data_IF_326192125636
#
_entry.id   IF_326192125636
#
_cell.length_a   1.000
_cell.length_b   1.000
_cell.length_c   1.000
_cell.angle_alpha   90.00
_cell.angle_beta   90.00
_cell.angle_gamma   90.00
#
_symmetry.space_group_name_H-M   'P 1'
#
loop_
_entity.id
_entity.type
_entity.pdbx_description
1 polymer ?
#
# COMPACT_ATOMS: atom_id res chain seq x y z
N UNK A 1 -21.53 -5.09 11.87
CA UNK A 1 -19.85 -4.76 11.27
C UNK A 1 -19.39 -5.49 10.50
N UNK A 2 -18.84 -4.91 9.75
CA UNK A 2 -18.07 -6.15 8.65
C UNK A 2 -16.45 -5.15 8.59
N UNK A 3 -15.78 -6.04 8.01
CA UNK A 3 -14.27 -5.66 8.25
C UNK A 3 -14.04 -5.97 6.68
N UNK A 4 -13.68 -5.00 6.00
CA UNK A 4 -13.00 -5.64 4.50
C UNK A 4 -11.50 -5.18 4.21
N UNK A 5 -11.07 -6.73 3.60
CA UNK A 5 -9.27 -6.31 3.22
C UNK A 5 -8.94 -5.98 1.80
N UNK A 6 -8.37 -5.42 1.62
CA UNK A 6 -7.94 -5.42 0.37
C UNK A 6 -6.73 -5.95 -0.05
N UNK A 7 -6.55 -7.12 -0.41
CA UNK A 7 -5.29 -7.60 -0.81
C UNK A 7 -4.60 -7.29 -2.10
N UNK A 8 -3.27 -6.95 -2.06
CA UNK A 8 -3.18 -6.78 -3.04
C UNK A 8 -2.73 -7.53 -4.05
N UNK A 9 -3.36 -7.73 -5.60
CA UNK A 9 -2.77 -8.74 -6.64
C UNK A 9 -1.79 -9.31 -6.83
N UNK A 10 -0.49 -8.88 -5.82
CA UNK A 10 0.68 -9.85 -6.07
C UNK A 10 0.92 -10.08 -4.08
N UNK A 11 0.02 -9.95 -3.34
CA UNK A 11 0.45 -10.48 -2.20
C UNK A 11 0.16 -11.57 -2.08
N UNK A 12 0.98 -12.57 -1.25
CA UNK A 12 0.39 -13.86 -0.50
C UNK A 12 -0.10 -13.68 1.22
N UNK A 13 -1.40 -13.89 1.63
CA UNK A 13 -1.92 -13.58 3.17
C UNK A 13 -1.04 -14.66 4.18
N UNK A 14 -0.34 -14.27 4.87
CA UNK A 14 0.32 -14.95 5.86
C UNK A 14 -0.97 -15.85 6.90
N UNK A 15 -0.98 -17.42 7.21
CA UNK A 15 -1.55 -18.42 7.82
C UNK A 15 -2.47 -17.66 8.41
N UNK A 16 -3.69 -17.93 8.73
CA UNK A 16 -4.25 -17.07 9.82
C UNK A 16 -4.48 -15.47 9.71
N UNK A 17 -4.37 -15.22 8.76
CA UNK A 17 -4.80 -13.53 8.23
C UNK A 17 -6.41 -13.40 8.54
N UNK A 18 -7.63 -13.60 8.52
CA UNK A 18 -8.44 -13.41 9.43
C UNK A 18 -8.35 -13.23 10.82
N UNK A 19 -8.00 -14.36 11.17
CA UNK A 19 -7.74 -14.20 13.05
C UNK A 19 -6.92 -12.96 13.57
N UNK A 20 -5.92 -12.78 12.66
CA UNK A 20 -5.31 -11.51 12.88
C UNK A 20 -6.01 -10.21 12.90
N UNK A 21 -6.60 -9.54 11.42
CA UNK A 21 -7.40 -9.30 10.80
C UNK A 21 -8.69 -8.60 12.09
N UNK A 22 -9.27 -9.99 13.01
CA UNK A 22 -10.26 -9.83 14.00
C UNK A 22 -9.69 -9.67 15.19
N UNK A 23 -8.65 -9.86 15.53
CA UNK A 23 -8.27 -9.43 16.66
C UNK A 23 -7.52 -8.18 16.90
N UNK A 24 -7.46 -7.28 15.62
CA UNK A 24 -7.09 -6.06 15.40
C UNK A 24 -8.30 -5.42 15.62
N UNK A 25 -9.14 -5.37 15.09
CA UNK A 25 -10.45 -5.18 15.00
C UNK A 25 -11.19 -4.71 16.63
N UNK A 26 -10.85 -6.19 17.51
CA UNK A 26 -11.38 -5.87 18.62
C UNK A 26 -11.19 -5.11 19.40
N UNK A 27 -9.54 -4.96 19.25
CA UNK A 27 -8.63 -4.03 19.92
C UNK A 27 -8.96 -2.09 19.46
N UNK A 28 -10.19 -2.37 18.51
CA UNK A 28 -10.38 -0.58 18.04
C UNK A 28 -9.47 -0.30 17.18
N UNK A 29 -8.90 -0.84 16.01
CA UNK A 29 -7.73 -0.71 15.36
C UNK A 29 -9.09 -0.69 13.88
N UNK A 30 -9.39 0.25 13.27
CA UNK A 30 -10.18 0.38 12.16
C UNK A 30 -9.91 0.42 10.67
N UNK A 31 -8.64 0.72 10.62
CA UNK A 31 -7.91 0.93 9.14
C UNK A 31 -6.15 0.49 9.83
N UNK A 32 -5.37 -0.53 8.65
CA UNK A 32 -4.03 -0.58 8.21
C UNK A 32 -4.00 -0.95 7.75
N UNK A 33 -2.29 -1.69 7.96
CA UNK A 33 -1.72 -2.49 6.70
C UNK A 33 -0.56 -3.30 7.48
N UNK A 34 -0.01 -4.30 6.38
CA UNK A 34 0.75 -5.19 7.05
C UNK A 34 2.64 -4.75 7.01
N UNK A 35 3.38 -5.48 7.66
CA UNK A 35 4.50 -5.24 6.73
C UNK A 35 4.81 -5.60 5.47
N UNK A 36 5.96 -5.47 4.94
CA UNK A 36 5.89 -6.18 3.36
C UNK A 36 7.36 -7.08 3.60
N UNK A 37 7.86 -8.06 2.83
CA UNK A 37 8.56 -9.02 2.56
C UNK A 37 8.80 -9.51 1.18
N UNK A 38 9.70 -9.14 0.50
CA UNK A 38 9.92 -9.83 -0.90
C UNK A 38 10.06 -11.10 -1.30
N UNK A 39 9.36 -11.63 -1.94
CA UNK A 39 10.03 -13.46 -2.54
C UNK A 39 11.41 -13.43 -3.21
N UNK A 40 12.38 -12.56 -3.33
CA UNK A 40 13.61 -12.10 -3.75
C UNK A 40 14.61 -11.25 -2.86
N UNK A 41 15.38 -11.94 -2.84
CA UNK A 41 16.66 -11.24 -2.23
C UNK A 41 17.37 -9.99 -2.90
N UNK A 42 17.27 -9.30 -2.66
CA UNK A 42 17.94 -7.82 -3.48
C UNK A 42 17.90 -6.61 -2.44
N UNK A 43 19.01 -6.16 -2.47
CA UNK A 43 18.89 -5.15 -1.29
C UNK A 43 18.29 -4.04 -1.17
N UNK A 44 17.89 -3.22 -2.60
CA UNK A 44 16.56 -2.04 -2.65
C UNK A 44 15.38 -3.08 -2.31
N UNK A 45 15.15 -3.96 -2.70
CA UNK A 45 13.61 -4.69 -1.75
C UNK A 45 13.66 -5.14 -0.41
N UNK A 46 14.61 -5.17 0.22
CA UNK A 46 15.01 -5.36 1.07
C UNK A 46 14.64 -4.25 1.63
N UNK A 47 15.90 -3.18 1.90
CA UNK A 47 15.99 -1.73 2.15
C UNK A 47 14.09 -1.32 1.92
N UNK A 48 13.45 -1.36 1.03
CA UNK A 48 11.94 -0.80 1.10
C UNK A 48 11.10 -1.68 1.56
N UNK A 49 11.27 -3.33 2.03
CA UNK A 49 10.38 -3.64 2.76
C UNK A 49 11.00 -3.60 4.48
N UNK A 50 12.47 -2.82 4.41
CA UNK A 50 12.57 -2.55 5.97
C UNK A 50 11.44 -1.00 6.47
N UNK A 51 11.59 -0.39 5.36
CA UNK A 51 10.74 0.94 5.47
C UNK A 51 9.82 0.92 6.04
N UNK A 52 8.77 -0.55 5.57
CA UNK A 52 7.59 -0.65 5.83
C UNK A 52 7.03 -0.70 7.05
N UNK A 53 8.27 -1.44 8.01
CA UNK A 53 8.05 -0.87 9.66
C UNK A 53 7.84 0.61 10.52
N UNK A 54 7.84 1.30 9.59
CA UNK A 54 7.53 2.51 10.30
C UNK A 54 6.04 2.86 9.61
N UNK A 55 5.39 3.45 10.56
CA UNK A 55 4.19 4.09 10.66
C UNK A 55 3.89 5.23 10.19
N UNK A 56 4.44 5.32 8.37
CA UNK A 56 4.82 6.55 8.03
C UNK A 56 4.25 6.63 6.57
N UNK A 57 3.40 7.49 6.44
CA UNK A 57 1.97 7.70 5.11
C UNK A 57 3.39 7.34 3.78
N UNK A 58 4.68 8.16 3.58
CA UNK A 58 5.97 7.73 2.93
C UNK A 58 6.34 6.32 2.60
N UNK A 59 5.45 5.31 3.92
CA UNK A 59 5.94 4.11 3.36
C UNK A 59 5.10 3.10 3.37
N UNK A 60 4.07 3.69 2.27
CA UNK A 60 2.28 2.86 2.14
C UNK A 60 2.40 2.85 0.66
N UNK A 61 2.19 1.73 0.34
CA UNK A 61 1.33 1.12 -1.11
C UNK A 61 0.76 0.24 -1.17
N UNK A 62 -0.28 0.22 -1.86
CA UNK A 62 -0.92 -1.21 -2.07
C UNK A 62 -0.53 -2.60 -2.06
N UNK A 63 0.60 -2.76 -2.36
CA UNK A 63 1.51 -4.27 -1.87
C UNK A 63 1.39 -4.51 -0.49
N UNK A 64 1.32 -4.07 0.42
CA UNK A 64 1.15 -4.20 2.05
C UNK A 64 0.07 -4.63 2.31
N UNK A 65 -1.44 -4.66 1.73
CA UNK A 65 -3.02 -5.49 2.01
C UNK A 65 -3.18 -4.40 2.82
N UNK A 66 -4.54 -3.59 2.71
CA UNK A 66 -5.27 -2.52 3.23
C UNK A 66 -6.02 -3.53 4.00
N UNK A 67 -6.51 -3.42 5.34
CA UNK A 67 -7.89 -3.75 5.68
C UNK A 67 -8.07 -2.51 6.47
N UNK A 68 -9.36 -2.19 6.21
CA UNK A 68 -10.66 -1.14 6.46
C UNK A 68 -11.63 -1.29 7.04
N UNK A 69 -12.07 -1.11 8.51
CA UNK A 69 -13.47 -0.86 8.72
C UNK A 69 -14.52 -0.83 7.64
N UNK A 70 -15.81 -1.26 7.32
CA UNK A 70 -16.47 -0.38 6.27
C UNK A 70 -17.40 0.98 6.43
N UNK A 71 -17.87 0.71 7.49
CA UNK A 71 -18.22 1.98 8.46
C UNK A 71 -17.11 3.48 7.87
N UNK A 72 -15.84 2.89 7.87
CA UNK A 72 -14.44 4.63 8.22
C UNK A 72 -14.48 4.55 6.61
N UNK A 73 -14.45 3.45 5.24
CA UNK A 73 -14.21 3.47 4.12
C UNK A 73 -15.80 4.21 3.67
N UNK A 74 -17.25 3.91 3.95
CA UNK A 74 -17.57 4.70 3.43
C UNK A 74 -17.95 5.97 3.75
N UNK A 75 -17.61 6.30 5.33
CA UNK A 75 -17.60 7.58 6.04
C UNK A 75 -16.05 8.93 4.89
N UNK A 76 -15.17 8.10 4.47
CA UNK A 76 -14.46 8.26 3.51
C UNK A 76 -14.77 8.48 2.21
N UNK A 77 -15.65 7.98 1.45
CA UNK A 77 -16.37 8.21 0.30
C UNK A 77 -15.44 7.13 -0.74
N UNK A 78 -14.69 5.86 0.06
CA UNK A 78 -13.90 4.79 -0.54
C UNK A 78 -13.22 5.10 -1.66
N UNK A 79 -12.24 4.74 -2.26
CA UNK A 79 -11.42 5.25 -3.62
C UNK A 79 -11.82 6.17 -4.54
N UNK A 80 -10.63 7.19 -4.40
CA UNK A 80 -11.11 9.01 -5.54
C UNK A 80 -10.99 7.55 -6.93
N UNK A 81 -11.92 7.86 -7.88
CA UNK A 81 -12.08 7.23 -9.36
C UNK A 81 -11.31 7.73 -10.34
N UNK A 82 -10.65 9.67 -9.68
CA UNK A 82 -9.96 10.33 -10.43
C UNK A 82 -8.91 9.79 -10.39
N UNK A 83 -8.23 8.72 -9.83
CA UNK A 83 -6.92 8.18 -9.79
C UNK A 83 -6.76 7.11 -10.38
N UNK A 84 -6.08 6.45 -11.30
CA UNK A 84 -5.92 4.98 -12.35
C UNK A 84 -5.04 4.31 -11.94
N UNK A 85 -3.83 5.24 -10.80
CA UNK A 85 -2.96 4.17 -9.99
C UNK A 85 -2.42 5.32 -8.69
N UNK A 86 -2.55 4.77 -7.82
CA UNK A 86 -2.03 5.48 -6.53
C UNK A 86 -3.47 5.42 -5.95
N UNK A 87 -4.63 4.82 -5.72
CA UNK A 87 -5.79 5.14 -5.64
C UNK A 87 -6.02 4.78 -4.41
N UNK A 88 -5.14 4.22 -3.74
CA UNK A 88 -4.61 3.25 -2.70
C UNK A 88 -3.74 4.36 -1.29
N UNK A 89 -2.79 4.70 -1.99
CA UNK A 89 -2.09 5.48 -1.36
C UNK A 89 -2.71 6.89 -1.42
N UNK A 90 -3.67 7.18 -1.64
CA UNK A 90 -4.71 8.84 -1.81
C UNK A 90 -5.79 7.88 -0.35
N UNK A 91 -5.85 7.35 -0.37
CA UNK A 91 -7.22 6.48 0.59
C UNK A 91 -6.51 6.44 1.76
N UNK A 92 -5.11 6.05 2.00
CA UNK A 92 -4.17 5.56 2.70
C UNK A 92 -4.06 6.80 3.48
N UNK A 93 -3.46 8.13 2.72
CA UNK A 93 -2.87 9.75 3.22
C UNK A 93 -4.33 10.11 4.00
N UNK A 94 -5.67 9.98 3.33
CA UNK A 94 -7.13 10.25 4.40
C UNK A 94 -7.22 9.83 5.66
N UNK A 95 -6.43 8.44 5.67
CA UNK A 95 -6.58 7.61 7.11
C UNK A 95 -5.22 8.25 8.03
N UNK A 96 -4.36 8.44 7.59
CA UNK A 96 -3.22 8.95 8.18
C UNK A 96 -4.02 10.39 8.92
N UNK A 97 -4.74 11.45 7.77
CA UNK A 97 -5.23 12.55 8.32
C UNK A 97 -6.23 12.42 9.50
N UNK A 98 -6.91 11.63 9.71
CA UNK A 98 -7.90 10.96 10.75
C UNK A 98 -7.17 10.54 11.58
N UNK A 99 -6.34 9.60 11.94
CA UNK A 99 -5.45 9.25 12.81
C UNK A 99 -5.72 7.52 13.01
N UNK A 100 -6.28 7.02 12.10
CA UNK A 100 -7.27 5.90 12.42
C UNK A 100 -5.97 5.07 11.37
N UNK A 101 -4.80 4.85 11.05
CA UNK A 101 -4.08 3.78 10.29
C UNK A 101 -2.88 3.27 11.97
N UNK A 102 -2.59 2.07 11.32
CA UNK A 102 -1.91 1.24 12.21
C UNK A 102 -0.87 -0.07 10.66
N UNK A 103 -0.03 -0.05 11.68
CA UNK A 103 0.99 -1.13 10.90
C UNK A 103 1.22 -2.48 11.58
N UNK A 104 0.57 -3.24 11.04
CA UNK A 104 0.38 -4.52 12.06
C UNK A 104 2.39 -5.05 11.78
N UNK A 105 3.06 -6.45 12.51
CA UNK A 105 4.13 -6.74 12.84
C UNK A 105 4.21 -7.68 12.28
N UNK A 106 3.27 -8.33 11.44
CA UNK A 106 2.78 -9.50 10.57
C UNK A 106 3.35 -8.98 9.37
N UNK A 107 4.00 -9.95 8.44
CA UNK A 107 4.68 -9.71 7.40
C UNK A 107 3.98 -10.49 6.01
N UNK A 108 3.61 -9.58 4.84
CA UNK A 108 2.61 -10.71 3.99
C UNK A 108 3.98 -9.76 2.81
N UNK A 109 4.26 -11.69 1.88
CA UNK A 109 5.05 -11.73 1.05
C UNK A 109 4.35 -11.11 -0.20
N UNK A 110 4.91 -10.51 -1.37
CA UNK A 110 4.78 -9.04 -2.27
C UNK A 110 6.21 -10.34 -3.44
N UNK A 111 5.21 -10.30 -4.20
CA UNK A 111 5.90 -10.83 -5.99
C UNK A 111 6.74 -9.73 -6.25
N UNK A 112 8.42 -10.13 -6.26
CA UNK A 112 9.34 -9.63 -7.22
C UNK A 112 9.23 -9.38 -8.40
N UNK A 113 8.49 -10.26 -8.80
CA UNK A 113 8.22 -10.60 -10.46
C UNK A 113 8.61 -9.70 -11.36
N UNK A 114 7.50 -8.37 -11.03
CA UNK A 114 7.91 -7.33 -12.07
C UNK A 114 8.75 -6.72 -11.74
N UNK A 115 9.40 -6.12 -10.63
CA UNK A 115 10.76 -5.78 -10.22
C UNK A 115 12.19 -6.70 -11.32
N UNK A 116 12.13 -7.81 -11.38
CA UNK A 116 12.88 -8.65 -11.80
C UNK A 116 13.11 -8.47 -13.46
N UNK A 117 11.53 -8.14 -13.93
CA UNK A 117 10.90 -8.25 -15.30
C UNK A 117 11.61 -6.51 -15.74
N UNK A 118 11.43 -5.29 -15.31
CA UNK A 118 11.59 -4.49 -15.44
C UNK A 118 13.13 -4.00 -14.73
N UNK A 119 13.56 -4.39 -14.46
CA UNK A 119 15.36 -4.29 -13.27
C UNK A 119 14.45 -3.42 -12.04
N UNK A 120 14.96 -3.85 -11.02
CA UNK A 120 14.55 -3.20 -9.64
C UNK A 120 14.99 -1.92 -9.65
N UNK A 121 15.82 -1.46 -10.09
CA UNK A 121 16.59 -0.03 -9.27
C UNK A 121 15.63 1.03 -10.23
N UNK A 122 15.62 1.04 -11.75
CA UNK A 122 14.42 1.45 -12.57
C UNK A 122 13.13 1.55 -11.96
N UNK A 123 12.57 0.36 -11.42
CA UNK A 123 11.31 0.47 -11.30
C UNK A 123 11.27 1.30 -10.05
N UNK A 124 11.97 1.48 -9.14
CA UNK A 124 12.10 1.42 -7.85
C UNK A 124 12.35 3.28 -8.15
N UNK A 125 12.93 4.06 -9.11
CA UNK A 125 13.50 5.21 -8.77
C UNK A 125 11.86 5.71 -9.87
N UNK A 126 11.19 4.75 -10.60
CA UNK A 126 10.08 5.47 -11.51
C UNK A 126 9.14 5.68 -10.46
N UNK A 127 9.04 4.58 -9.89
CA UNK A 127 7.91 4.84 -8.19
C UNK A 127 7.73 6.25 -7.55
N UNK A 128 9.11 5.97 -7.09
CA UNK A 128 10.08 7.31 -5.75
C UNK A 128 9.58 8.95 -6.97
N UNK A 129 9.35 8.68 -7.91
CA UNK A 129 8.95 9.86 -8.90
C UNK A 129 7.47 10.65 -8.69
N UNK A 130 6.84 8.55 -9.23
CA UNK A 130 5.30 9.25 -9.22
C UNK A 130 4.75 9.17 -7.75
N UNK A 131 5.56 8.75 -6.76
CA UNK A 131 5.03 9.35 -5.67
C UNK A 131 5.58 10.51 -4.56
N UNK A 132 6.49 11.37 -5.56
CA UNK A 132 7.14 12.52 -5.42
C UNK A 132 6.33 13.79 -6.05
N UNK A 133 5.87 13.25 -7.46
CA UNK A 133 4.90 13.83 -8.07
C UNK A 133 3.42 14.03 -7.53
N UNK A 134 2.74 13.16 -6.81
CA UNK A 134 1.56 13.06 -5.99
C UNK A 134 1.54 13.78 -4.99
N UNK A 135 2.96 13.71 -4.12
CA UNK A 135 3.14 14.46 -2.95
C UNK A 135 2.90 16.35 -3.50
N UNK A 136 3.19 16.52 -4.28
CA UNK A 136 3.96 18.03 -4.74
C UNK A 136 1.92 18.07 -5.59
N UNK A 137 1.05 17.82 -5.75
CA UNK A 137 -0.05 17.78 -5.92
C UNK A 137 -0.56 17.53 -7.16
N UNK A 138 0.52 17.17 -8.14
CA UNK A 138 0.29 16.96 -9.52
C UNK A 138 -0.81 15.97 -10.12
N UNK A 139 -1.62 16.46 -10.93
CA UNK A 139 -3.21 15.88 -11.22
C UNK A 139 -2.89 14.37 -11.25
N UNK A 140 -4.19 14.07 -11.18
CA UNK A 140 -3.94 12.39 -12.00
C UNK A 140 -4.10 11.53 -12.54
N UNK A 141 -4.15 12.35 -13.82
CA UNK A 141 -3.71 11.93 -15.37
C UNK A 141 -2.35 12.34 -15.57
N UNK A 142 -1.94 13.57 -15.13
CA UNK A 142 -0.29 13.53 -15.23
C UNK A 142 -0.03 12.61 -14.82
N UNK A 143 -0.12 11.88 -13.71
CA UNK A 143 0.92 10.94 -13.24
C UNK A 143 0.22 9.45 -13.81
N UNK A 144 -0.74 9.47 -14.30
CA UNK A 144 -1.32 8.03 -15.31
C UNK A 144 -0.39 8.23 -16.59
N UNK A 145 -0.40 9.26 -16.81
CA UNK A 145 0.86 9.25 -18.63
C UNK A 145 1.80 9.10 -18.20
N UNK A 146 2.35 9.67 -17.15
CA UNK A 146 4.36 9.50 -17.12
C UNK A 146 4.12 7.67 -16.10
N UNK A 147 3.32 6.96 -16.03
CA UNK A 147 3.21 5.42 -15.59
C UNK A 147 3.31 4.84 -17.04
N UNK A 148 2.50 5.27 -17.63
CA UNK A 148 2.09 4.75 -18.93
C UNK A 148 3.40 4.75 -20.24
N UNK A 149 4.46 5.83 -19.84
CA UNK A 149 5.27 5.95 -20.88
C UNK A 149 6.55 5.20 -19.83
N UNK A 150 6.60 5.04 -19.14
CA UNK A 150 8.02 4.93 -17.94
C UNK A 150 7.92 3.46 -17.33
N UNK A 151 6.99 2.96 -16.77
CA UNK A 151 6.28 1.81 -15.67
C UNK A 151 5.91 0.70 -16.74
N UNK A 152 4.97 0.98 -17.52
CA UNK A 152 4.38 0.21 -18.25
C UNK A 152 4.93 -0.20 -19.71
#
# INVERSE_FOLDING_TARGET
MSLSAIVGRCCFPTVGFDQILLRQYKKGQKAGSFQMQFDHDHFALNWAAFATKYNSRFCRSGDQSLFVEKNLFEQLAGFDERYHICEDVEFIDRLYKKNEFTVLPQKIITSARRFKDNGVLRLHFHHGIIHLMRYLGVKPDKLYRYYLYFVK
#
